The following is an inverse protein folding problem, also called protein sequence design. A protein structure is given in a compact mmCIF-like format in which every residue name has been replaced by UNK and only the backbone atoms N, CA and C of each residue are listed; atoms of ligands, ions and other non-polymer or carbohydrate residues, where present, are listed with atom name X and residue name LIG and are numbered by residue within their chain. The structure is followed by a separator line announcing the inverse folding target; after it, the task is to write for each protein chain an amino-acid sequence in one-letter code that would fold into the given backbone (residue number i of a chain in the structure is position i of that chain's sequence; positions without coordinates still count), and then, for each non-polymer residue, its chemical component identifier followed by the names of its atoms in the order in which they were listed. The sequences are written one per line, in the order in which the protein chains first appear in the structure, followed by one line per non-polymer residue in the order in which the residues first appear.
data_IF_787466811748
#
_entry.id   IF_787466811748
#
_cell.length_a   1.000
_cell.length_b   1.000
_cell.length_c   1.000
_cell.angle_alpha   90.00
_cell.angle_beta   90.00
_cell.angle_gamma   90.00
#
_symmetry.space_group_name_H-M   'P 1'
#
loop_
_entity.id
_entity.type
_entity.pdbx_description
1 polymer ?
#
# COMPACT_ATOMS: atom_id res chain seq x y z
N UNK A 1 -11.16 17.81 -8.29
CA UNK A 1 -11.29 16.42 -7.95
C UNK A 1 -10.24 15.55 -7.20
N UNK A 2 -10.59 15.39 -5.71
CA UNK A 2 -9.33 14.78 -4.85
C UNK A 2 -9.91 13.20 -4.72
N UNK A 3 -9.19 12.54 -4.79
CA UNK A 3 -9.17 11.02 -5.02
C UNK A 3 -9.06 10.33 -3.15
N UNK A 4 -9.78 9.75 -2.48
CA UNK A 4 -9.22 9.25 -1.75
C UNK A 4 -8.38 7.93 -1.70
N UNK A 5 -7.87 8.16 -2.15
CA UNK A 5 -6.63 7.11 -2.06
C UNK A 5 -6.01 6.31 -0.43
N UNK A 6 -6.49 5.38 0.02
CA UNK A 6 -5.58 4.98 1.38
C UNK A 6 -4.46 4.51 0.99
N UNK A 7 -4.66 3.37 -0.22
CA UNK A 7 -3.06 2.49 -0.50
C UNK A 7 -3.02 2.60 -1.84
N UNK A 8 -1.68 2.51 -1.69
CA UNK A 8 -1.20 2.83 -3.71
C UNK A 8 0.28 1.89 -3.74
N UNK A 9 0.42 1.64 -4.52
CA UNK A 9 1.73 1.22 -4.84
C UNK A 9 2.71 2.17 -5.89
N UNK A 10 3.48 2.33 -5.64
CA UNK A 10 4.42 3.46 -6.41
C UNK A 10 4.66 2.51 -7.24
N UNK A 11 5.09 2.89 -8.53
CA UNK A 11 6.57 2.00 -9.35
C UNK A 11 7.55 3.33 -10.11
N UNK A 12 8.76 2.65 -10.04
CA UNK A 12 9.86 3.85 -10.05
C UNK A 12 10.25 3.19 -11.33
N UNK A 13 11.43 3.59 -12.07
CA UNK A 13 12.83 3.65 -12.78
C UNK A 13 13.73 4.39 -12.61
N UNK A 14 14.62 3.93 -12.94
CA UNK A 14 16.12 4.49 -12.33
C UNK A 14 16.90 4.79 -13.81
N UNK A 15 16.76 5.95 -14.25
CA UNK A 15 17.92 6.43 -15.33
C UNK A 15 19.38 5.46 -14.88
N UNK A 16 20.31 5.66 -16.49
CA UNK A 16 21.68 5.14 -16.27
C UNK A 16 22.47 6.72 -14.85
N UNK A 17 22.35 7.61 -15.02
CA UNK A 17 22.75 8.37 -13.96
C UNK A 17 21.48 8.94 -12.83
N UNK A 18 20.93 8.03 -12.47
CA UNK A 18 20.74 7.75 -11.12
C UNK A 18 19.58 8.49 -10.86
N UNK A 19 19.25 8.84 -11.76
CA UNK A 19 17.75 10.00 -11.95
C UNK A 19 16.88 9.10 -11.30
N UNK A 20 15.44 8.91 -10.45
CA UNK A 20 14.55 8.34 -10.08
C UNK A 20 13.09 8.95 -11.09
N UNK A 21 12.20 8.30 -11.69
CA UNK A 21 11.45 8.78 -12.37
C UNK A 21 10.27 7.64 -11.81
N UNK A 22 9.08 8.43 -11.09
CA UNK A 22 7.51 7.63 -10.86
C UNK A 22 6.72 7.70 -11.97
N UNK A 23 6.60 6.09 -13.02
CA UNK A 23 6.13 6.52 -13.81
C UNK A 23 4.61 5.68 -14.14
N UNK A 24 4.31 5.02 -12.80
CA UNK A 24 2.86 4.58 -12.32
C UNK A 24 2.45 4.84 -10.98
N UNK A 25 1.33 5.07 -10.42
CA UNK A 25 0.47 5.01 -9.45
C UNK A 25 -0.94 4.00 -9.66
N UNK A 26 -0.32 2.75 -8.98
CA UNK A 26 -1.50 1.61 -8.64
C UNK A 26 -2.30 1.07 -7.32
N UNK A 27 -3.81 1.51 -7.36
CA UNK A 27 -4.44 0.77 -6.13
C UNK A 27 -4.88 -0.71 -5.87
N UNK A 28 -4.26 -1.47 -7.36
CA UNK A 28 -3.77 -2.87 -7.23
C UNK A 28 -2.44 -2.84 -6.97
N UNK A 29 -1.85 -3.78 -6.41
CA UNK A 29 -0.24 -3.71 -6.70
C UNK A 29 0.39 -5.31 -6.91
N UNK A 30 1.11 -5.84 -7.91
CA UNK A 30 1.94 -6.92 -7.98
C UNK A 30 3.03 -6.80 -6.50
N UNK A 31 3.11 -7.97 -5.98
CA UNK A 31 3.77 -8.16 -4.56
C UNK A 31 5.10 -8.68 -5.20
N UNK A 32 6.46 -8.09 -4.66
CA UNK A 32 7.60 -8.87 -4.52
C UNK A 32 7.76 -9.23 -3.56
N UNK A 33 7.53 -10.60 -3.59
CA UNK A 33 8.02 -11.56 -1.76
C UNK A 33 9.36 -11.32 -2.19
N UNK A 34 10.42 -11.17 -2.72
CA UNK A 34 11.56 -11.24 -2.64
C UNK A 34 12.49 -9.94 -2.31
N UNK A 35 11.73 -8.84 -2.65
CA UNK A 35 12.36 -7.65 -2.00
C UNK A 35 11.75 -7.39 -1.05
N UNK A 36 10.34 -8.11 -0.47
CA UNK A 36 9.61 -8.20 1.06
C UNK A 36 10.83 -8.97 1.86
N UNK A 37 11.12 -9.83 1.53
CA UNK A 37 12.17 -10.48 2.45
C UNK A 37 13.29 -9.31 2.65
N UNK A 38 13.82 -9.00 1.72
CA UNK A 38 15.29 -8.68 1.68
C UNK A 38 15.03 -7.25 3.01
N UNK A 39 14.27 -6.36 2.84
CA UNK A 39 13.97 -5.34 3.51
C UNK A 39 12.87 -5.72 4.86
N UNK A 40 12.41 -6.90 5.05
CA UNK A 40 11.73 -7.30 6.41
C UNK A 40 10.35 -6.67 6.08
N UNK A 41 9.92 -6.05 5.47
CA UNK A 41 8.58 -5.06 5.10
C UNK A 41 7.99 -5.70 4.27
N UNK A 42 6.26 -6.01 4.81
CA UNK A 42 5.18 -7.04 3.59
C UNK A 42 4.51 -5.84 3.99
N UNK A 43 4.23 -5.28 2.36
CA UNK A 43 3.10 -4.62 1.88
C UNK A 43 1.69 -5.08 2.27
N UNK A 44 1.44 -6.67 1.86
CA UNK A 44 0.29 -7.36 2.03
C UNK A 44 -0.44 -7.36 3.74
N UNK A 45 0.73 -7.71 4.22
CA UNK A 45 0.55 -7.56 6.07
C UNK A 45 0.18 -6.21 6.17
N UNK A 46 0.68 -5.13 5.87
CA UNK A 46 0.47 -4.02 6.27
C UNK A 46 -1.22 -3.44 5.64
N UNK A 47 -1.33 -3.64 4.36
CA UNK A 47 -2.73 -3.89 4.11
C UNK A 47 -3.54 -3.89 4.76
N UNK A 48 -3.65 -5.50 5.43
CA UNK A 48 -4.13 -6.40 6.04
C UNK A 48 -4.42 -5.89 7.66
N UNK A 49 -3.46 -5.53 7.95
CA UNK A 49 -3.85 -4.61 9.55
C UNK A 49 -4.05 -3.32 9.36
N UNK A 50 -4.61 -2.70 8.59
CA UNK A 50 -4.86 -1.54 8.31
C UNK A 50 -5.99 -1.48 7.73
N UNK A 51 -7.19 -2.40 7.13
CA UNK A 51 -8.33 -2.90 6.42
C UNK A 51 -8.67 -2.96 7.99
N UNK A 52 -8.45 -4.22 8.97
CA UNK A 52 -8.89 -5.02 9.91
C UNK A 52 -8.91 -4.05 11.28
N UNK A 53 -8.34 -2.83 11.20
CA UNK A 53 -8.09 -1.76 11.98
C UNK A 53 -9.31 -0.95 11.50
N UNK A 54 -9.43 -0.30 10.37
CA UNK A 54 -10.87 0.62 10.11
C UNK A 54 -12.11 -0.23 10.16
N UNK A 55 -11.75 -2.20 9.97
CA UNK A 55 -13.23 -2.66 10.14
C UNK A 55 -13.50 -2.40 11.30
N UNK A 56 -12.93 -2.79 12.24
CA UNK A 56 -13.18 -2.52 14.12
C UNK A 56 -13.52 -0.88 14.47
N UNK A 57 -13.09 -0.09 13.68
CA UNK A 57 -13.72 1.53 13.88
C UNK A 57 -14.97 1.40 13.57
N UNK A 58 -15.40 1.02 12.18
CA UNK A 58 -16.66 1.10 11.90
C UNK A 58 -17.41 0.19 12.57
N UNK A 59 -17.40 -1.06 13.25
CA UNK A 59 -18.05 -2.22 13.67
C UNK A 59 -18.47 -1.21 15.06
N UNK A 60 -17.04 -0.65 15.84
CA UNK A 60 -17.58 0.02 16.99
C UNK A 60 -18.66 1.52 16.96
N UNK A 61 -18.20 1.98 15.46
CA UNK A 61 -19.29 3.56 14.95
C UNK A 61 -20.89 2.73 14.89
N UNK A 62 -20.49 1.43 14.19
CA UNK A 62 -22.05 1.31 13.68
C UNK A 62 -22.96 0.81 15.16
N UNK A 63 -22.56 0.53 16.09
CA UNK A 63 -23.08 -0.14 17.20
C UNK A 63 -23.48 -1.39 17.10
N UNK A 64 -22.91 -2.35 16.54
CA UNK A 64 -22.75 -3.78 16.83
C UNK A 64 -22.55 -4.50 18.03
N UNK A 65 -22.15 -3.38 19.22
CA UNK A 65 -21.80 -3.84 20.05
C UNK A 65 -22.48 -2.26 20.80
#
# INVERSE_FOLDING_TARGET
MEYKVSVAGIELIVDKEGNIFTYDVNTNTNYNTEAEKAVGKYGMLAVANYLGATLRQYEKTLHFV
#
